data_IF_997290175380
#
_entry.id   IF_997290175380
#
_cell.length_a   1.000
_cell.length_b   1.000
_cell.length_c   1.000
_cell.angle_alpha   90.00
_cell.angle_beta   90.00
_cell.angle_gamma   90.00
#
_symmetry.space_group_name_H-M   'P 1'
#
loop_
_entity.id
_entity.type
_entity.pdbx_description
1 polymer ?
#
# COMPACT_ATOMS: atom_id res chain seq x y z
N UNK A 1 18.63 31.19 7.13
CA UNK A 1 18.73 30.11 8.37
C UNK A 1 17.98 28.91 8.18
N UNK A 2 18.41 27.84 7.28
CA UNK A 2 17.26 26.88 7.37
C UNK A 2 17.58 25.41 7.85
N UNK A 3 17.15 26.07 8.94
CA UNK A 3 16.91 25.15 9.68
C UNK A 3 15.70 23.62 9.16
N UNK A 4 16.61 22.84 8.72
CA UNK A 4 15.90 21.32 8.32
C UNK A 4 14.67 20.97 9.25
N UNK A 5 13.41 21.45 8.21
CA UNK A 5 12.28 21.11 8.80
C UNK A 5 11.82 19.45 9.29
N UNK A 6 12.20 18.85 10.14
CA UNK A 6 12.38 17.82 10.92
C UNK A 6 10.71 17.56 11.00
N UNK A 7 10.08 17.06 9.79
CA UNK A 7 8.65 16.90 9.62
C UNK A 7 8.47 15.50 10.26
N UNK A 8 7.67 14.82 11.23
CA UNK A 8 7.39 13.66 12.00
C UNK A 8 5.68 13.41 11.43
N UNK A 9 5.74 12.01 11.37
CA UNK A 9 4.64 11.55 11.04
C UNK A 9 4.13 10.55 12.15
N UNK A 10 2.46 10.87 12.41
CA UNK A 10 1.94 10.45 13.73
C UNK A 10 0.58 9.71 13.17
N UNK A 11 0.19 8.64 13.52
CA UNK A 11 -1.10 7.82 13.22
C UNK A 11 -2.25 8.07 14.65
N UNK A 12 -2.88 8.78 14.36
CA UNK A 12 -3.82 9.33 14.93
C UNK A 12 -5.19 8.58 15.09
N UNK A 13 -5.30 7.76 16.22
CA UNK A 13 -6.39 7.12 16.29
C UNK A 13 -8.23 7.64 16.16
N UNK A 14 -9.06 6.77 15.69
CA UNK A 14 -10.50 7.65 15.34
C UNK A 14 -11.02 6.56 15.31
N UNK A 15 -12.98 6.65 15.18
CA UNK A 15 -13.43 6.07 15.01
C UNK A 15 -13.36 5.17 13.41
N UNK A 16 -13.54 4.03 13.69
CA UNK A 16 -13.85 3.15 12.36
C UNK A 16 -15.10 3.55 11.08
N UNK A 17 -14.68 4.17 10.35
CA UNK A 17 -15.87 4.99 8.93
C UNK A 17 -16.33 5.78 9.45
N UNK A 18 -14.82 7.00 9.92
CA UNK A 18 -15.31 9.08 9.55
C UNK A 18 -13.85 9.01 9.29
N UNK A 19 -12.91 8.18 9.14
CA UNK A 19 -11.58 8.50 8.70
C UNK A 19 -11.25 9.43 7.68
N UNK A 20 -12.23 9.41 6.82
CA UNK A 20 -12.71 10.56 5.25
C UNK A 20 -12.88 11.97 6.10
N UNK A 21 -13.93 11.93 6.83
CA UNK A 21 -14.65 13.18 7.37
C UNK A 21 -13.56 13.93 8.47
N UNK A 22 -13.03 12.84 8.82
CA UNK A 22 -12.28 13.74 10.09
C UNK A 22 -10.60 13.53 9.26
N UNK A 23 -10.14 13.28 8.36
CA UNK A 23 -9.34 14.44 7.21
C UNK A 23 -9.68 15.55 6.90
N UNK A 24 -10.85 15.23 6.73
CA UNK A 24 -11.11 16.73 5.83
C UNK A 24 -11.46 17.95 6.86
N UNK A 25 -11.92 17.39 8.45
CA UNK A 25 -11.78 18.16 9.01
C UNK A 25 -10.15 18.73 9.98
N UNK A 26 -9.51 17.82 9.68
CA UNK A 26 -7.69 18.19 9.94
C UNK A 26 -8.01 19.13 8.67
N UNK A 27 -7.82 19.15 7.32
CA UNK A 27 -7.86 19.69 6.38
C UNK A 27 -7.63 21.15 6.65
N UNK A 28 -9.31 21.24 6.72
CA UNK A 28 -9.70 22.95 7.27
C UNK A 28 -9.33 23.46 8.14
N UNK A 29 -8.72 22.67 9.30
CA UNK A 29 -8.35 23.28 10.75
C UNK A 29 -7.34 23.88 10.47
N UNK A 30 -6.24 22.84 9.87
CA UNK A 30 -4.59 23.19 9.48
C UNK A 30 -5.14 24.53 8.90
N UNK A 31 -5.58 24.64 7.99
CA UNK A 31 -5.50 26.10 7.33
C UNK A 31 -6.07 27.16 8.22
N UNK A 32 -7.63 26.93 8.59
CA UNK A 32 -8.32 28.06 9.64
C UNK A 32 -7.24 28.81 10.65
N UNK A 33 -6.39 27.45 11.52
CA UNK A 33 -5.03 27.73 12.26
C UNK A 33 -3.99 28.14 11.91
N UNK A 34 -3.63 28.26 10.79
CA UNK A 34 -2.40 28.17 9.92
C UNK A 34 -0.99 27.28 10.70
N UNK A 35 -2.00 26.07 10.83
CA UNK A 35 -0.30 24.81 11.58
C UNK A 35 0.34 24.12 10.45
N UNK A 36 1.71 24.20 11.10
CA UNK A 36 2.00 23.27 10.02
C UNK A 36 2.10 21.86 9.59
N UNK A 37 1.49 21.65 9.25
CA UNK A 37 0.77 20.08 8.95
C UNK A 37 1.41 20.30 7.08
N UNK A 38 2.05 19.50 6.93
CA UNK A 38 2.45 19.21 5.78
C UNK A 38 1.62 18.01 4.89
N UNK A 39 1.13 17.36 5.53
CA UNK A 39 -0.04 16.29 4.85
C UNK A 39 -0.65 15.49 6.24
N UNK A 40 -1.62 15.62 5.34
CA UNK A 40 -2.75 14.51 6.00
C UNK A 40 -2.92 13.33 5.00
N UNK A 41 -3.55 11.67 5.63
CA UNK A 41 -3.39 11.07 4.81
C UNK A 41 -4.48 9.82 5.48
N UNK A 42 -5.31 9.68 4.43
CA UNK A 42 -6.50 8.14 5.13
C UNK A 42 -6.49 7.20 4.07
N UNK A 43 -7.27 6.34 4.31
CA UNK A 43 -7.35 5.01 3.66
C UNK A 43 -8.41 4.10 3.70
N UNK A 44 -9.44 3.57 3.11
CA UNK A 44 -9.97 2.69 3.87
C UNK A 44 -9.35 1.39 4.37
N UNK A 45 -8.46 0.95 4.06
CA UNK A 45 -7.78 -0.15 4.74
C UNK A 45 -7.04 -0.21 5.97
N UNK A 46 -6.93 1.59 6.07
CA UNK A 46 -6.62 1.70 7.06
C UNK A 46 -7.36 2.27 8.35
N UNK A 47 -8.51 0.89 8.69
CA UNK A 47 -9.28 1.52 9.82
C UNK A 47 -8.88 2.08 10.67
N UNK A 48 -9.62 2.67 11.52
CA UNK A 48 -9.51 3.51 12.79
C UNK A 48 -8.28 4.50 12.78
N UNK A 49 -7.78 4.73 11.48
CA UNK A 49 -6.18 5.88 11.63
C UNK A 49 -6.47 6.91 10.66
N UNK A 50 -6.39 7.79 11.13
CA UNK A 50 -5.35 8.49 10.62
C UNK A 50 -4.14 8.96 10.47
N UNK A 51 -3.14 9.58 9.64
CA UNK A 51 -1.91 9.52 9.47
C UNK A 51 -1.95 11.20 8.67
N UNK A 52 -0.87 11.91 9.86
CA UNK A 52 -0.76 13.34 9.71
C UNK A 52 0.86 13.51 9.84
N UNK A 53 1.31 14.62 8.77
CA UNK A 53 2.64 14.66 9.57
C UNK A 53 2.42 16.20 9.66
N UNK A 54 3.59 16.66 10.33
CA UNK A 54 3.67 17.68 10.99
C UNK A 54 5.54 18.15 11.30
N UNK A 55 5.11 19.19 11.56
CA UNK A 55 6.57 19.98 11.94
C UNK A 55 7.01 20.26 13.48
N UNK A 56 5.73 20.29 13.97
CA UNK A 56 5.90 20.33 15.78
C UNK A 56 4.43 19.43 16.23
N UNK A 57 4.90 18.83 17.37
CA UNK A 57 4.10 18.42 18.18
C UNK A 57 2.87 18.58 18.51
N UNK A 58 2.83 20.57 19.16
CA UNK A 58 2.22 21.51 19.13
C UNK A 58 0.87 21.75 17.79
N UNK A 59 1.12 21.38 17.32
CA UNK A 59 0.86 21.93 15.98
C UNK A 59 -0.72 20.72 15.66
N UNK A 60 -0.18 19.74 16.11
CA UNK A 60 -1.00 18.19 15.83
C UNK A 60 -1.58 18.47 17.15
N UNK A 61 -1.45 18.78 18.27
CA UNK A 61 -2.22 18.91 19.90
C UNK A 61 -3.69 19.76 19.22
N UNK A 62 -3.24 20.95 18.81
CA UNK A 62 -4.24 21.83 17.98
C UNK A 62 -5.08 21.16 16.77
N UNK A 63 -4.39 21.07 15.80
CA UNK A 63 -5.07 19.74 15.05
C UNK A 63 -6.58 18.72 16.00
N UNK A 64 -5.94 18.12 16.50
CA UNK A 64 -6.89 17.26 17.19
C UNK A 64 -7.96 17.31 18.05
N UNK A 65 -7.08 18.49 19.07
CA UNK A 65 -8.43 19.05 20.17
C UNK A 65 -9.71 18.94 19.93
N UNK A 66 -10.93 18.45 20.98
CA UNK A 66 -12.15 18.43 20.62
C UNK A 66 -12.78 18.20 19.41
N UNK A 67 -11.55 17.62 18.58
CA UNK A 67 -12.80 17.02 17.05
C UNK A 67 -13.37 15.80 17.33
N UNK A 68 -14.48 15.59 17.65
CA UNK A 68 -15.38 14.81 17.56
C UNK A 68 -14.55 13.25 16.73
N UNK A 69 -15.27 12.07 17.37
CA UNK A 69 -14.88 10.81 16.50
C UNK A 69 -13.07 10.42 16.64
N UNK A 70 -12.72 11.73 17.28
CA UNK A 70 -10.76 10.93 17.72
C UNK A 70 -10.67 10.73 18.74
N UNK A 71 -10.02 9.49 18.92
CA UNK A 71 -9.96 8.43 20.25
C UNK A 71 -9.38 9.83 21.05
N UNK A 72 -9.36 9.62 22.38
CA UNK A 72 -8.58 9.95 23.25
C UNK A 72 -7.57 9.17 23.50
N UNK A 73 -6.30 8.92 22.56
CA UNK A 73 -4.92 8.38 22.77
C UNK A 73 -4.21 9.05 22.27
N UNK A 74 -2.94 9.01 22.78
CA UNK A 74 -1.79 9.35 22.58
C UNK A 74 -2.05 9.53 21.08
N UNK A 75 -0.86 10.29 20.32
CA UNK A 75 -0.86 10.07 18.93
C UNK A 75 0.32 9.15 18.94
N UNK A 76 0.67 8.19 18.43
CA UNK A 76 1.82 7.29 18.09
C UNK A 76 2.69 8.06 16.98
N UNK A 77 4.26 8.25 17.03
CA UNK A 77 5.39 8.31 15.74
C UNK A 77 5.32 6.91 15.02
N UNK A 78 5.50 7.25 13.47
CA UNK A 78 5.15 6.35 12.66
C UNK A 78 6.76 6.30 11.43
N UNK A 79 7.58 5.57 11.31
CA UNK A 79 8.03 5.73 9.93
C UNK A 79 7.42 6.05 8.76
N UNK A 80 7.85 6.89 7.87
CA UNK A 80 7.27 7.19 6.73
C UNK A 80 7.37 6.10 5.97
N UNK A 81 8.66 5.23 6.14
CA UNK A 81 8.75 3.86 5.17
C UNK A 81 7.40 3.01 5.50
N UNK A 82 7.10 3.27 6.66
CA UNK A 82 5.83 2.04 7.29
C UNK A 82 4.40 2.47 6.31
N UNK A 83 4.49 3.72 6.28
CA UNK A 83 2.80 4.79 5.76
C UNK A 83 3.23 4.62 4.30
N UNK A 84 4.31 4.25 3.47
CA UNK A 84 4.40 4.07 2.16
C UNK A 84 4.16 2.65 1.71
N UNK A 85 4.76 1.72 2.75
CA UNK A 85 3.96 0.25 2.78
C UNK A 85 2.13 -0.13 2.98
N UNK A 86 2.05 0.69 3.28
CA UNK A 86 0.61 0.70 4.15
C UNK A 86 -0.10 1.76 2.81
N UNK A 87 0.60 2.18 2.03
CA UNK A 87 -0.01 3.28 0.90
C UNK A 87 -0.24 2.32 -0.40
N UNK A 88 1.05 1.43 -0.97
CA UNK A 88 1.45 0.62 -1.63
C UNK A 88 -0.18 -0.15 -1.74
N UNK A 89 -0.91 -0.40 -3.10
CA UNK A 89 -1.38 -1.47 -3.32
C UNK A 89 -0.50 -2.99 -3.19
N UNK A 90 -1.87 -3.98 -2.73
CA UNK A 90 -1.25 -4.99 -3.35
C UNK A 90 -0.82 -5.21 -4.66
N UNK A 91 0.40 -5.83 -4.64
CA UNK A 91 1.21 -5.53 -5.90
C UNK A 91 0.21 -5.87 -7.11
N UNK A 92 0.34 -4.82 -8.01
CA UNK A 92 -0.89 -5.40 -9.13
C UNK A 92 -0.37 -6.39 -9.92
N UNK A 93 -1.33 -7.42 -9.51
CA UNK A 93 -0.91 -8.62 -9.86
C UNK A 93 -0.47 -9.16 -11.97
N UNK A 94 0.47 -9.12 -12.01
CA UNK A 94 1.44 -9.03 -13.25
C UNK A 94 0.25 -9.47 -14.42
N UNK A 95 -0.20 -8.28 -15.05
CA UNK A 95 -0.90 -8.67 -16.57
C UNK A 95 -0.71 -9.88 -17.49
N UNK A 96 -0.70 -10.99 -17.19
CA UNK A 96 -0.43 -11.99 -18.29
C UNK A 96 -1.42 -12.21 -19.36
N UNK A 97 -0.40 -12.59 -20.46
CA UNK A 97 -1.48 -13.15 -21.91
C UNK A 97 -1.28 -14.40 -21.88
N UNK A 98 -2.44 -15.09 -22.67
CA UNK A 98 -2.24 -16.40 -23.06
C UNK A 98 -1.01 -16.50 -24.02
N UNK A 99 -0.28 -17.20 -24.31
CA UNK A 99 0.88 -17.82 -24.91
C UNK A 99 2.00 -16.75 -24.78
N UNK A 100 1.93 -16.05 -23.26
CA UNK A 100 2.91 -15.01 -22.93
C UNK A 100 4.53 -16.41 -22.31
N UNK A 101 5.55 -15.58 -22.45
CA UNK A 101 6.91 -16.13 -21.98
C UNK A 101 7.04 -15.57 -20.65
N UNK A 102 7.44 -16.68 -19.77
CA UNK A 102 6.97 -16.22 -18.48
C UNK A 102 8.65 -16.38 -17.83
N UNK A 103 8.88 -16.32 -16.68
CA UNK A 103 9.49 -17.38 -15.74
C UNK A 103 9.04 -16.87 -13.90
N UNK A 104 8.91 -18.53 -13.33
CA UNK A 104 8.43 -18.57 -12.16
C UNK A 104 9.53 -18.35 -11.40
N UNK A 105 9.19 -17.78 -10.47
CA UNK A 105 10.22 -16.65 -9.15
C UNK A 105 9.82 -17.13 -7.82
N UNK A 106 8.47 -17.90 -8.23
CA UNK A 106 8.57 -18.49 -6.77
C UNK A 106 7.83 -19.97 -6.35
N UNK A 107 7.66 -20.51 -5.51
CA UNK A 107 7.29 -21.63 -4.82
C UNK A 107 8.43 -23.02 -5.62
N UNK A 108 7.71 -24.29 -5.97
CA UNK A 108 8.65 -25.95 -6.42
C UNK A 108 9.49 -25.55 -7.54
N UNK A 109 9.04 -24.71 -8.64
CA UNK A 109 9.20 -24.36 -9.90
C UNK A 109 10.32 -23.09 -10.14
N UNK A 110 10.76 -22.03 -9.06
CA UNK A 110 11.53 -21.07 -9.27
C UNK A 110 12.39 -21.48 -10.01
N UNK A 111 12.80 -20.42 -10.92
CA UNK A 111 13.79 -20.55 -11.90
C UNK A 111 13.59 -21.16 -13.16
N UNK A 112 12.70 -21.92 -13.46
CA UNK A 112 11.95 -22.31 -14.25
C UNK A 112 11.32 -21.56 -15.07
N UNK A 113 11.83 -21.48 -16.44
CA UNK A 113 10.31 -20.97 -17.95
C UNK A 113 9.24 -21.42 -18.38
N UNK A 114 8.66 -20.84 -18.73
CA UNK A 114 7.20 -21.66 -19.28
C UNK A 114 6.40 -20.50 -20.60
N UNK A 115 4.98 -20.82 -21.00
CA UNK A 115 4.52 -20.55 -21.54
C UNK A 115 2.87 -20.47 -20.65
N UNK A 116 2.13 -19.16 -20.56
CA UNK A 116 0.77 -19.53 -20.38
C UNK A 116 0.22 -19.86 -21.67
N UNK A 117 -0.92 -20.80 -20.45
CA UNK A 117 -1.69 -21.79 -21.21
C UNK A 117 -3.28 -21.12 -20.74
N UNK A 118 -3.64 -21.09 -19.71
CA UNK A 118 -4.93 -20.55 -19.56
C UNK A 118 -4.80 -19.57 -17.58
N UNK A 119 -5.57 -18.31 -17.61
CA UNK A 119 -5.94 -17.67 -16.70
C UNK A 119 -6.87 -18.01 -15.74
N UNK A 120 -6.63 -18.28 -14.81
CA UNK A 120 -7.89 -18.15 -14.15
C UNK A 120 -7.95 -16.63 -12.94
N UNK A 121 -8.25 -15.38 -13.03
CA UNK A 121 -8.76 -14.46 -12.82
C UNK A 121 -9.27 -14.27 -11.44
N UNK A 122 -10.49 -15.49 -11.25
CA UNK A 122 -11.15 -15.25 -10.19
C UNK A 122 -10.23 -16.10 -9.33
N UNK A 123 -9.21 -16.76 -9.27
CA UNK A 123 -8.58 -17.13 -8.02
C UNK A 123 -6.87 -16.91 -7.87
N UNK A 124 -6.56 -16.20 -8.79
CA UNK A 124 -5.18 -15.68 -9.30
C UNK A 124 -4.22 -16.60 -9.81
N UNK A 125 -4.84 -17.71 -10.38
CA UNK A 125 -3.97 -18.93 -11.06
C UNK A 125 -3.84 -18.82 -12.34
N UNK A 126 -2.73 -19.27 -12.66
CA UNK A 126 -2.30 -19.56 -14.17
C UNK A 126 -1.85 -21.43 -14.48
N UNK A 127 -2.32 -21.86 -15.51
CA UNK A 127 -1.93 -23.25 -15.91
C UNK A 127 -0.59 -22.50 -17.16
N UNK A 128 0.60 -22.89 -16.36
CA UNK A 128 1.70 -22.94 -17.65
C UNK A 128 2.40 -24.53 -17.74
N UNK A 129 2.75 -23.99 -19.49
CA UNK A 129 3.51 -25.08 -19.63
C UNK A 129 5.14 -24.99 -19.66
N UNK A 130 5.90 -25.93 -18.79
CA UNK A 130 7.38 -25.54 -18.86
C UNK A 130 7.97 -25.68 -19.78
N UNK A 131 8.95 -25.22 -20.11
CA UNK A 131 9.74 -24.87 -21.02
C UNK A 131 11.07 -26.25 -20.71
N UNK A 132 11.01 -26.47 -19.67
CA UNK A 132 12.61 -27.78 -19.26
C UNK A 132 12.37 -29.09 -20.24
N UNK A 133 13.10 -29.30 -20.76
CA UNK A 133 12.87 -30.90 -21.67
C UNK A 133 11.73 -31.46 -22.81
N UNK A 134 12.02 -32.28 -23.43
CA UNK A 134 11.45 -32.65 -24.09
C UNK A 134 9.57 -33.00 -24.00
N UNK A 135 9.07 -32.86 -22.57
CA UNK A 135 8.39 -33.11 -21.84
C UNK A 135 6.96 -32.03 -21.63
N UNK A 136 5.81 -31.99 -22.27
CA UNK A 136 4.85 -31.11 -21.91
C UNK A 136 4.31 -31.19 -20.89
N UNK A 137 4.65 -30.70 -19.69
CA UNK A 137 4.02 -30.70 -18.23
C UNK A 137 3.80 -29.46 -18.09
N UNK A 138 2.22 -29.38 -17.82
CA UNK A 138 1.12 -28.25 -17.32
C UNK A 138 1.16 -28.27 -16.18
N UNK A 139 1.47 -27.31 -15.05
CA UNK A 139 1.16 -26.81 -13.79
C UNK A 139 0.73 -25.89 -13.59
N UNK A 140 -0.17 -25.40 -12.44
CA UNK A 140 -0.97 -24.54 -12.20
C UNK A 140 -0.36 -23.82 -11.07
N UNK A 141 -0.06 -22.44 -11.45
CA UNK A 141 0.71 -21.13 -10.24
C UNK A 141 0.28 -20.46 -10.30
N UNK A 142 0.16 -20.23 -8.52
CA UNK A 142 -0.40 -18.97 -8.47
C UNK A 142 0.29 -17.42 -9.53
N UNK A 143 -0.10 -16.58 -9.71
CA UNK A 143 0.14 -15.65 -10.73
C UNK A 143 1.13 -14.60 -10.18
N UNK A 144 1.51 -14.80 -8.06
CA UNK A 144 2.31 -13.72 -7.76
C UNK A 144 3.54 -14.03 -7.97
N UNK A 145 3.68 -15.79 -8.35
CA UNK A 145 4.84 -16.41 -8.77
C UNK A 145 5.61 -16.34 -9.76
N UNK A 146 5.03 -15.48 -10.76
CA UNK A 146 4.93 -15.62 -12.50
C UNK A 146 6.09 -14.15 -12.37
N UNK A 147 6.50 -14.08 -13.33
CA UNK A 147 7.59 -12.54 -13.65
C UNK A 147 7.12 -12.81 -15.46
N UNK A 148 6.51 -11.38 -16.10
CA UNK A 148 6.77 -11.48 -17.64
C UNK A 148 7.91 -11.75 -17.75
N UNK A 149 8.53 -12.58 -19.11
CA UNK A 149 9.67 -12.31 -19.38
C UNK A 149 9.63 -10.78 -20.86
N UNK A 150 10.16 -10.41 -20.60
CA UNK A 150 10.55 -9.41 -22.00
C UNK A 150 10.91 -10.42 -22.94
N UNK A 151 9.98 -10.31 -24.25
CA UNK A 151 10.82 -10.01 -25.83
C UNK A 151 11.63 -9.11 -25.53
N UNK A 152 12.77 -8.77 -26.32
CA UNK A 152 13.53 -8.57 -26.75
C UNK A 152 13.77 -7.84 -27.77
#
# INVERSE_FOLDING_TARGET
>A
MDSQNQYKVYAISVIGGYEEKIAMVFAERAQALKLNVKSIIYSEELKGTVIVEVSNPKDLFYLIRGVKNVKRRRPITINIQEVVKLLKPPISLPTLEKGQLIEIIGGPFKGMKGRVVEIYSTRNEADITLLEGDSKIVVTIPIEYIKGAEEK
#
